data_IF_935219117638
#
_entry.id   IF_935219117638
#
_cell.length_a   1.000
_cell.length_b   1.000
_cell.length_c   1.000
_cell.angle_alpha   90.00
_cell.angle_beta   90.00
_cell.angle_gamma   90.00
#
_symmetry.space_group_name_H-M   'P 1'
#
loop_
_entity.id
_entity.type
_entity.pdbx_description
1 polymer ?
#
# COMPACT_ATOMS: atom_id res chain seq x y z
N UNK A 1 -10.64 13.41 -40.41
CA UNK A 1 -10.89 11.82 -40.46
C UNK A 1 -11.13 11.08 -39.21
N UNK A 2 -11.68 10.95 -38.58
CA UNK A 2 -11.48 10.57 -36.92
C UNK A 2 -11.30 9.26 -36.63
N UNK A 3 -10.16 8.76 -36.11
CA UNK A 3 -10.47 7.15 -35.69
C UNK A 3 -10.28 7.39 -34.09
N UNK A 4 -11.46 7.19 -33.37
CA UNK A 4 -11.47 7.02 -32.14
C UNK A 4 -11.42 5.57 -31.82
N UNK A 5 -10.22 4.84 -30.91
CA UNK A 5 -9.88 3.84 -30.38
C UNK A 5 -10.60 3.56 -29.28
N UNK A 6 -11.88 2.61 -28.92
CA UNK A 6 -12.55 2.64 -27.43
C UNK A 6 -11.48 0.87 -27.16
N UNK A 7 -11.44 1.30 -25.92
CA UNK A 7 -10.71 -0.62 -25.14
C UNK A 7 -11.99 -1.08 -24.85
N UNK A 8 -12.04 -2.77 -24.85
CA UNK A 8 -12.69 -3.16 -24.72
C UNK A 8 -12.82 -4.12 -22.85
N UNK A 9 -13.67 -4.09 -22.04
CA UNK A 9 -13.97 -4.25 -21.15
C UNK A 9 -13.16 -6.19 -20.86
N UNK A 10 -12.89 -6.39 -19.81
CA UNK A 10 -11.86 -7.80 -19.74
C UNK A 10 -13.35 -8.19 -19.27
N UNK A 11 -13.73 -10.09 -19.33
CA UNK A 11 -14.13 -10.50 -18.99
C UNK A 11 -14.18 -11.36 -17.38
N UNK A 12 -14.65 -11.50 -16.47
CA UNK A 12 -14.94 -12.07 -15.59
C UNK A 12 -14.19 -13.33 -15.47
N UNK A 13 -13.79 -13.38 -14.35
CA UNK A 13 -12.89 -14.69 -13.51
C UNK A 13 -13.75 -15.04 -12.44
N UNK A 14 -14.59 -16.03 -13.13
CA UNK A 14 -15.62 -17.02 -12.31
C UNK A 14 -15.07 -18.19 -11.54
N UNK A 15 -14.59 -18.45 -9.96
CA UNK A 15 -14.41 -19.52 -9.30
C UNK A 15 -15.52 -20.64 -9.57
N UNK A 16 -15.17 -21.71 -9.50
CA UNK A 16 -15.22 -22.81 -8.40
C UNK A 16 -15.07 -24.50 -8.55
N UNK A 17 -13.84 -24.71 -8.42
CA UNK A 17 -13.58 -26.41 -8.14
C UNK A 17 -14.01 -26.25 -6.70
N UNK A 18 -15.10 -26.79 -6.18
CA UNK A 18 -14.50 -28.21 -5.51
C UNK A 18 -15.84 -29.58 -5.37
N UNK A 19 -15.04 -30.58 -5.64
CA UNK A 19 -16.17 -31.92 -5.60
C UNK A 19 -16.66 -32.24 -4.06
N UNK A 20 -17.85 -32.54 -4.16
CA UNK A 20 -18.34 -33.95 -3.15
C UNK A 20 -19.44 -35.00 -3.81
N UNK A 21 -19.01 -35.67 -4.05
CA UNK A 21 -19.37 -37.20 -3.85
C UNK A 21 -19.88 -37.42 -2.65
N UNK A 22 -20.80 -38.59 -2.36
CA UNK A 22 -21.83 -39.14 -2.86
C UNK A 22 -22.95 -39.88 -1.96
N UNK A 23 -24.07 -41.11 -2.39
CA UNK A 23 -24.45 -42.14 -1.65
C UNK A 23 -25.64 -41.56 0.03
N UNK A 24 -26.48 -41.41 -0.59
CA UNK A 24 -27.76 -42.44 -0.42
C UNK A 24 -28.06 -42.85 1.19
N UNK A 25 -29.38 -42.34 1.60
CA UNK A 25 -30.96 -43.34 0.95
C UNK A 25 -31.21 -43.28 2.65
N UNK A 26 -32.74 -43.21 2.67
CA UNK A 26 -33.65 -44.51 2.61
C UNK A 26 -35.11 -43.88 3.43
N UNK A 27 -36.04 -43.87 3.05
CA UNK A 27 -37.65 -44.40 3.47
C UNK A 27 -38.33 -43.18 4.48
N UNK A 28 -39.16 -42.85 4.00
CA UNK A 28 -40.07 -42.42 4.76
C UNK A 28 -41.93 -43.04 4.77
N UNK A 29 -42.28 -43.37 6.10
CA UNK A 29 -44.14 -43.57 5.76
C UNK A 29 -44.21 -44.81 5.81
N UNK A 30 -45.36 -45.29 6.13
CA UNK A 30 -45.70 -44.92 6.57
C UNK A 30 -46.73 -44.88 8.20
N UNK A 31 -48.00 -44.10 8.85
CA UNK A 31 -48.85 -43.76 9.53
C UNK A 31 -50.12 -44.23 9.58
N UNK A 32 -50.31 -45.10 10.41
CA UNK A 32 -51.99 -45.10 10.95
C UNK A 32 -53.13 -44.73 10.45
N UNK A 33 -53.99 -46.17 10.56
CA UNK A 33 -55.39 -45.67 11.10
C UNK A 33 -56.42 -47.13 11.67
N UNK A 34 -56.78 -46.94 12.88
CA UNK A 34 -58.00 -47.66 13.25
C UNK A 34 -58.78 -49.26 12.89
N UNK A 35 -59.22 -49.73 13.40
CA UNK A 35 -59.97 -49.80 14.74
C UNK A 35 -60.49 -50.87 14.84
N UNK A 36 -60.65 -51.86 16.19
CA UNK A 36 -62.30 -52.54 16.46
C UNK A 36 -61.80 -53.65 17.89
N UNK A 37 -62.24 -53.98 18.78
CA UNK A 37 -62.43 -54.34 19.93
C UNK A 37 -62.91 -55.85 19.89
N UNK A 38 -63.35 -56.39 21.09
CA UNK A 38 -63.07 -56.35 22.73
C UNK A 38 -62.49 -57.61 23.32
N UNK A 39 -62.85 -57.17 24.51
CA UNK A 39 -62.95 -57.78 25.95
C UNK A 39 -62.50 -59.30 26.32
N UNK A 40 -61.50 -58.97 27.22
CA UNK A 40 -61.58 -59.82 28.58
C UNK A 40 -61.47 -59.27 29.79
N UNK A 41 -62.25 -59.70 30.79
CA UNK A 41 -62.36 -58.84 32.24
C UNK A 41 -61.14 -59.43 32.98
N UNK A 42 -60.10 -58.81 33.69
CA UNK A 42 -58.43 -59.46 34.31
C UNK A 42 -59.63 -59.49 36.20
N UNK A 43 -59.87 -60.75 36.57
CA UNK A 43 -60.23 -60.92 38.30
C UNK A 43 -58.79 -60.21 39.30
N UNK A 44 -59.39 -59.50 39.80
CA UNK A 44 -58.28 -58.67 40.61
C UNK A 44 -58.01 -60.34 41.66
N UNK A 45 -56.90 -60.33 41.66
CA UNK A 45 -55.87 -61.16 43.00
C UNK A 45 -54.96 -60.00 43.85
N UNK A 46 -55.87 -60.53 44.95
CA UNK A 46 -55.11 -59.32 45.93
C UNK A 46 -53.70 -59.52 46.35
N UNK A 47 -53.12 -60.58 45.84
CA UNK A 47 -51.51 -61.08 46.34
C UNK A 47 -50.79 -60.39 45.40
N UNK A 48 -51.09 -59.98 43.78
CA UNK A 48 -50.85 -59.40 42.75
C UNK A 48 -50.60 -58.06 42.67
N UNK A 49 -51.53 -57.17 43.61
CA UNK A 49 -52.25 -55.81 43.73
C UNK A 49 -50.92 -55.85 44.77
N UNK A 50 -50.38 -56.57 45.82
CA UNK A 50 -48.99 -55.64 46.72
C UNK A 50 -47.80 -55.96 46.22
N UNK A 51 -47.44 -57.05 45.41
CA UNK A 51 -46.58 -57.23 44.39
C UNK A 51 -46.58 -55.87 43.37
N UNK A 52 -47.88 -55.82 42.48
CA UNK A 52 -47.69 -54.65 41.70
C UNK A 52 -47.50 -53.37 41.90
N UNK A 53 -47.77 -53.07 43.80
CA UNK A 53 -47.56 -51.91 43.80
C UNK A 53 -46.15 -51.77 44.83
N UNK A 54 -45.55 -52.75 44.66
CA UNK A 54 -44.09 -52.67 45.06
C UNK A 54 -43.45 -52.55 43.61
N UNK A 55 -44.02 -53.52 42.87
CA UNK A 55 -43.20 -52.88 41.45
C UNK A 55 -43.64 -51.52 40.70
N UNK A 56 -44.95 -50.70 41.40
CA UNK A 56 -45.07 -49.42 40.99
C UNK A 56 -44.18 -48.52 42.04
N UNK A 57 -43.76 -48.85 43.12
CA UNK A 57 -43.00 -47.40 44.11
C UNK A 57 -41.70 -48.08 43.46
N UNK A 58 -41.03 -49.29 43.57
CA UNK A 58 -39.67 -49.80 43.20
C UNK A 58 -39.30 -48.75 41.14
N UNK A 59 -40.46 -49.31 40.59
CA UNK A 59 -40.53 -48.41 39.27
C UNK A 59 -40.66 -47.05 39.59
N UNK A 60 -41.55 -46.56 40.36
CA UNK A 60 -41.27 -45.44 40.19
C UNK A 60 -40.02 -44.76 40.84
N UNK A 61 -39.71 -45.29 42.15
CA UNK A 61 -38.09 -44.70 42.57
C UNK A 61 -36.86 -45.02 41.73
N UNK A 62 -36.64 -46.15 40.72
CA UNK A 62 -36.43 -46.34 39.64
C UNK A 62 -36.62 -45.76 38.75
N UNK A 63 -37.54 -45.05 37.93
CA UNK A 63 -37.88 -44.18 36.68
C UNK A 63 -37.56 -43.11 37.81
N UNK A 64 -37.70 -42.43 38.97
CA UNK A 64 -36.59 -41.16 39.49
C UNK A 64 -35.45 -41.31 39.35
N UNK A 65 -34.71 -42.34 39.91
CA UNK A 65 -33.02 -42.53 39.39
C UNK A 65 -32.90 -42.23 37.95
N UNK A 66 -33.94 -43.03 36.98
CA UNK A 66 -33.18 -42.87 35.99
C UNK A 66 -33.36 -41.41 35.23
N UNK A 67 -34.53 -40.57 35.49
CA UNK A 67 -34.73 -39.59 35.11
C UNK A 67 -33.61 -38.44 35.88
N UNK A 68 -33.18 -38.56 36.66
CA UNK A 68 -32.32 -37.89 37.80
C UNK A 68 -30.68 -38.24 37.12
N UNK A 69 -30.67 -38.87 36.41
CA UNK A 69 -29.35 -39.52 35.58
C UNK A 69 -29.50 -38.83 34.45
N UNK A 70 -30.88 -38.88 34.02
CA UNK A 70 -31.01 -38.62 32.52
C UNK A 70 -31.02 -36.94 32.38
N UNK A 71 -31.39 -36.35 33.82
CA UNK A 71 -32.00 -35.09 33.58
C UNK A 71 -30.09 -34.24 34.07
N UNK A 72 -29.32 -35.41 34.89
CA UNK A 72 -28.14 -34.85 35.44
C UNK A 72 -27.07 -35.04 33.73
N UNK A 73 -27.34 -36.18 33.61
CA UNK A 73 -26.47 -36.16 32.14
C UNK A 73 -26.93 -34.81 31.05
N UNK A 74 -27.84 -34.81 30.65
CA UNK A 74 -28.43 -33.68 29.77
C UNK A 74 -28.31 -32.17 30.59
N UNK A 75 -28.30 -31.63 31.96
CA UNK A 75 -27.97 -30.92 32.65
C UNK A 75 -26.55 -30.46 32.61
N UNK A 76 -25.52 -31.62 33.12
CA UNK A 76 -24.21 -31.92 32.42
C UNK A 76 -22.92 -31.35 31.13
N UNK A 77 -24.00 -32.22 30.44
CA UNK A 77 -23.55 -32.05 28.61
C UNK A 77 -23.97 -31.10 27.98
N UNK A 78 -25.26 -30.39 28.82
CA UNK A 78 -25.74 -28.87 27.87
C UNK A 78 -24.72 -27.90 28.36
N UNK A 79 -24.73 -27.67 30.07
CA UNK A 79 -23.80 -26.82 30.73
C UNK A 79 -22.13 -26.93 30.08
N UNK A 80 -21.71 -28.01 29.72
CA UNK A 80 -20.83 -28.20 29.29
C UNK A 80 -20.56 -28.01 27.79
N UNK A 81 -21.59 -28.27 27.64
CA UNK A 81 -21.98 -27.37 25.68
C UNK A 81 -21.73 -25.59 25.37
N UNK A 82 -22.81 -25.45 26.75
CA UNK A 82 -22.71 -24.03 26.83
C UNK A 82 -21.34 -23.29 26.87
N UNK A 83 -20.71 -23.79 27.74
CA UNK A 83 -19.08 -23.31 28.56
C UNK A 83 -18.83 -23.22 27.20
N UNK A 84 -18.67 -24.78 26.11
CA UNK A 84 -17.84 -23.82 25.09
C UNK A 84 -17.81 -23.61 24.04
N UNK A 85 -19.78 -23.62 23.72
CA UNK A 85 -20.17 -22.46 23.09
C UNK A 85 -19.36 -20.79 23.59
N UNK A 86 -19.77 -20.17 24.70
CA UNK A 86 -19.45 -19.23 25.08
C UNK A 86 -17.98 -18.72 25.04
N UNK A 87 -16.85 -19.93 25.30
CA UNK A 87 -15.45 -20.00 25.34
C UNK A 87 -15.60 -19.69 23.21
N UNK A 88 -16.74 -20.43 22.41
CA UNK A 88 -16.54 -20.37 21.05
C UNK A 88 -16.65 -19.01 20.88
N UNK A 89 -17.36 -18.18 21.06
CA UNK A 89 -18.13 -17.26 20.84
C UNK A 89 -17.05 -16.15 21.01
N UNK A 90 -16.58 -16.27 22.62
CA UNK A 90 -15.46 -15.80 23.21
C UNK A 90 -14.16 -15.37 22.05
N UNK A 91 -13.51 -16.26 21.38
CA UNK A 91 -12.61 -16.83 20.57
C UNK A 91 -12.51 -16.08 19.41
N UNK A 92 -13.95 -16.36 18.56
CA UNK A 92 -14.38 -15.68 17.77
C UNK A 92 -14.48 -14.10 17.81
N UNK A 93 -14.98 -13.87 18.58
CA UNK A 93 -14.92 -11.98 19.16
C UNK A 93 -13.66 -11.59 18.92
N UNK A 94 -12.93 -12.16 19.57
CA UNK A 94 -11.69 -11.81 19.85
C UNK A 94 -10.70 -11.52 18.45
N UNK A 95 -11.04 -12.83 17.44
CA UNK A 95 -10.57 -12.90 16.33
C UNK A 95 -11.00 -11.95 15.57
N UNK A 96 -12.52 -11.68 15.37
CA UNK A 96 -13.17 -10.72 14.77
C UNK A 96 -12.62 -9.05 14.82
N UNK A 97 -12.27 -8.96 16.15
CA UNK A 97 -11.95 -7.54 17.02
C UNK A 97 -10.08 -7.69 16.29
N UNK A 98 -9.78 -8.67 16.12
CA UNK A 98 -8.22 -8.23 15.67
C UNK A 98 -8.44 -8.56 14.47
N UNK A 99 -8.65 -9.25 13.42
CA UNK A 99 -9.28 -8.79 12.56
C UNK A 99 -9.05 -7.71 11.45
N UNK A 100 -10.22 -6.75 12.38
CA UNK A 100 -10.77 -5.63 12.63
C UNK A 100 -9.58 -4.69 12.55
N UNK A 101 -8.92 -4.81 13.72
CA UNK A 101 -7.42 -3.82 14.22
C UNK A 101 -6.35 -4.06 12.99
N UNK A 102 -6.37 -5.70 12.22
CA UNK A 102 -4.93 -5.87 11.59
C UNK A 102 -5.55 -4.90 10.36
N UNK A 103 -6.91 -4.82 10.04
CA UNK A 103 -6.93 -4.31 8.60
C UNK A 103 -6.87 -2.37 8.79
N UNK A 104 -7.66 -2.07 9.69
CA UNK A 104 -7.37 -0.72 9.88
C UNK A 104 -6.02 -0.35 9.83
N UNK A 105 -4.83 -0.94 10.68
CA UNK A 105 -3.14 -0.84 10.81
C UNK A 105 -3.00 -0.98 9.03
N UNK A 106 -3.38 -2.02 8.02
CA UNK A 106 -2.85 -1.68 6.94
C UNK A 106 -3.64 -0.78 6.11
N UNK A 107 -4.57 -0.65 6.44
CA UNK A 107 -5.34 0.83 5.76
C UNK A 107 -4.57 1.70 5.96
N UNK A 108 -4.43 2.30 7.01
CA UNK A 108 -3.75 3.37 7.69
C UNK A 108 -2.05 3.32 6.77
N UNK A 109 -1.34 2.38 7.06
CA UNK A 109 -0.11 2.23 6.74
C UNK A 109 -0.40 2.52 5.32
N UNK A 110 -1.25 1.93 4.38
CA UNK A 110 -1.55 2.42 2.80
C UNK A 110 -1.60 3.72 2.73
N UNK A 111 -2.34 4.37 3.03
CA UNK A 111 -2.48 5.82 3.24
C UNK A 111 -1.16 6.44 3.26
N UNK A 112 -0.44 6.09 4.79
CA UNK A 112 0.61 7.00 5.17
C UNK A 112 1.40 6.75 4.04
N UNK A 113 1.82 5.70 3.30
CA UNK A 113 2.77 5.21 2.39
C UNK A 113 2.57 5.99 0.98
N UNK A 114 1.48 6.28 0.67
CA UNK A 114 0.79 6.69 -0.69
C UNK A 114 1.33 8.16 -0.30
N UNK A 115 0.50 9.04 0.52
CA UNK A 115 0.99 10.36 1.04
C UNK A 115 2.02 10.57 1.00
N UNK A 116 3.39 9.82 1.51
CA UNK A 116 4.32 9.94 1.86
C UNK A 116 5.50 10.18 0.48
N UNK A 117 4.92 8.97 -0.57
CA UNK A 117 5.51 8.73 -1.95
C UNK A 117 4.72 10.00 -2.95
N UNK A 118 3.89 10.41 -2.60
CA UNK A 118 3.13 11.72 -2.86
C UNK A 118 3.92 12.55 -3.12
N UNK A 119 4.03 12.88 -1.37
CA UNK A 119 4.63 14.47 -1.23
C UNK A 119 6.22 14.63 -2.00
N UNK A 120 6.98 12.94 -1.59
CA UNK A 120 8.35 13.29 -1.96
C UNK A 120 8.35 13.52 -3.67
N UNK A 121 7.19 12.72 -4.73
CA UNK A 121 7.19 13.30 -5.90
C UNK A 121 6.71 14.20 -6.49
N UNK A 122 5.80 15.57 -5.66
CA UNK A 122 6.03 16.90 -5.77
C UNK A 122 7.24 17.64 -5.45
N UNK A 123 7.63 17.50 -4.26
CA UNK A 123 9.00 17.76 -4.01
C UNK A 123 9.95 17.72 -4.94
N UNK A 124 9.98 16.47 -6.05
CA UNK A 124 11.17 16.27 -7.23
C UNK A 124 10.32 16.86 -8.67
N UNK A 125 9.21 17.43 -8.74
CA UNK A 125 8.70 17.92 -9.58
C UNK A 125 8.81 18.94 -10.09
N UNK A 126 9.09 19.86 -8.40
CA UNK A 126 8.94 21.20 -8.83
C UNK A 126 10.44 21.27 -9.08
N UNK A 127 11.47 20.73 -8.23
CA UNK A 127 12.66 21.08 -8.46
C UNK A 127 13.13 20.79 -9.53
N UNK A 128 12.79 19.53 -10.38
CA UNK A 128 13.01 19.27 -11.66
C UNK A 128 12.67 20.32 -12.66
N UNK A 129 11.28 21.32 -12.66
CA UNK A 129 10.89 22.17 -13.34
C UNK A 129 11.98 23.89 -13.25
N UNK A 130 11.77 23.61 -11.60
CA UNK A 130 12.95 25.00 -11.64
C UNK A 130 14.37 24.76 -12.19
N UNK A 131 14.36 23.73 -12.38
CA UNK A 131 15.90 23.18 -12.99
C UNK A 131 16.23 23.67 -14.28
N UNK A 132 15.06 23.28 -15.51
CA UNK A 132 14.67 23.26 -16.46
C UNK A 132 14.36 24.90 -17.03
N UNK A 133 13.28 25.49 -16.37
CA UNK A 133 13.30 26.84 -16.41
C UNK A 133 14.25 27.84 -15.86
N UNK A 134 15.48 27.55 -15.13
CA UNK A 134 16.87 28.02 -15.29
C UNK A 134 17.64 27.59 -16.21
N UNK A 135 17.70 26.22 -16.52
CA UNK A 135 18.32 26.21 -18.37
C UNK A 135 17.90 26.96 -19.49
N UNK A 136 16.49 26.66 -19.69
CA UNK A 136 15.73 27.14 -20.51
C UNK A 136 16.13 28.89 -20.58
N UNK A 137 16.15 29.76 -19.32
CA UNK A 137 16.41 30.79 -18.95
C UNK A 137 17.63 31.43 -19.80
N UNK A 138 18.77 30.65 -19.29
CA UNK A 138 20.05 30.56 -19.42
C UNK A 138 20.08 30.47 -20.72
N UNK A 139 19.58 29.54 -21.72
CA UNK A 139 19.61 30.03 -23.01
C UNK A 139 19.08 30.52 -23.85
N UNK A 140 17.91 31.31 -23.50
CA UNK A 140 17.19 32.26 -24.10
C UNK A 140 17.64 33.34 -24.13
N UNK A 141 18.46 34.36 -23.05
CA UNK A 141 19.26 35.03 -22.32
C UNK A 141 20.94 35.56 -23.69
N UNK A 142 21.26 34.76 -24.10
CA UNK A 142 22.63 34.80 -25.00
C UNK A 142 21.92 34.72 -26.17
N UNK A 143 20.70 33.83 -26.87
CA UNK A 143 20.21 33.90 -28.15
C UNK A 143 19.33 35.11 -28.65
N UNK A 144 18.81 36.14 -27.31
CA UNK A 144 17.90 37.26 -27.89
C UNK A 144 19.05 38.08 -28.64
N UNK A 145 20.51 37.87 -28.33
CA UNK A 145 21.72 38.96 -29.04
C UNK A 145 21.72 38.46 -30.74
N UNK A 146 20.99 37.72 -31.41
CA UNK A 146 21.92 37.10 -32.64
C UNK A 146 20.43 36.93 -33.72
N UNK A 147 20.65 37.17 -34.98
CA UNK A 147 19.33 37.04 -35.88
C UNK A 147 19.41 35.48 -35.85
N UNK A 148 18.10 35.14 -36.22
CA UNK A 148 17.88 33.53 -36.61
C UNK A 148 17.42 33.70 -38.22
N UNK A 149 17.80 32.24 -38.59
CA UNK A 149 17.68 32.07 -40.11
C UNK A 149 16.10 31.64 -40.21
N UNK A 150 15.49 31.92 -40.08
CA UNK A 150 14.14 30.94 -39.99
C UNK A 150 13.48 31.62 -41.63
N UNK A 151 13.85 30.46 -42.40
CA UNK A 151 13.24 30.48 -43.66
C UNK A 151 11.41 29.47 -43.72
N UNK A 152 10.45 30.28 -43.82
CA UNK A 152 9.51 30.91 -43.70
C UNK A 152 9.23 31.19 -42.12
N UNK A 153 8.85 32.39 -41.35
CA UNK A 153 7.80 32.08 -40.46
C UNK A 153 6.44 32.07 -40.47
N UNK A 154 5.87 31.07 -40.03
CA UNK A 154 4.40 30.85 -39.98
C UNK A 154 4.22 30.38 -38.83
N UNK A 155 4.96 30.26 -37.59
CA UNK A 155 4.20 29.41 -35.83
C UNK A 155 5.33 31.04 -35.05
N UNK A 156 4.23 31.11 -34.41
CA UNK A 156 5.11 31.39 -32.93
C UNK A 156 6.25 30.31 -32.44
N UNK A 157 7.45 30.71 -32.56
CA UNK A 157 8.41 29.78 -31.61
C UNK A 157 7.71 28.72 -30.54
N UNK A 158 7.75 27.73 -30.84
CA UNK A 158 6.74 26.65 -30.25
C UNK A 158 8.32 26.10 -29.24
N UNK A 159 8.13 27.31 -28.18
CA UNK A 159 8.68 26.96 -26.54
C UNK A 159 7.71 26.69 -25.95
N UNK A 160 6.37 27.05 -26.54
CA UNK A 160 5.23 26.30 -25.83
C UNK A 160 5.20 25.23 -25.41
N UNK A 161 5.71 24.62 -24.29
CA UNK A 161 4.77 23.23 -23.74
C UNK A 161 5.96 22.57 -23.41
N UNK A 162 7.50 22.10 -23.64
CA UNK A 162 8.12 20.80 -23.76
C UNK A 162 9.44 21.54 -22.77
N UNK A 163 9.29 21.11 -21.46
CA UNK A 163 10.31 21.68 -20.82
C UNK A 163 11.52 19.96 -20.86
N UNK A 164 12.55 20.19 -22.08
CA UNK A 164 13.43 19.08 -22.46
C UNK A 164 11.71 18.81 -23.98
N UNK A 165 12.58 18.80 -25.14
CA UNK A 165 11.80 18.12 -26.12
C UNK A 165 12.54 16.47 -25.87
N UNK A 166 11.94 15.68 -24.79
CA UNK A 166 12.18 14.47 -24.27
C UNK A 166 12.34 13.94 -25.97
N UNK A 167 14.08 13.56 -25.74
CA UNK A 167 14.78 13.42 -27.47
C UNK A 167 13.92 12.69 -28.21
N UNK A 168 13.28 12.79 -28.89
CA UNK A 168 12.65 11.96 -30.13
C UNK A 168 13.81 10.87 -30.63
N UNK A 169 14.07 10.01 -30.03
CA UNK A 169 14.38 8.66 -30.44
C UNK A 169 12.67 8.07 -29.62
N UNK A 170 12.40 8.37 -30.74
CA UNK A 170 11.50 7.12 -30.83
C UNK A 170 12.01 5.80 -31.58
N UNK A 171 12.31 5.05 -30.39
CA UNK A 171 13.11 3.27 -30.72
C UNK A 171 12.77 2.87 -31.88
N UNK A 172 11.21 3.01 -32.76
CA UNK A 172 10.98 2.74 -33.89
C UNK A 172 11.49 3.62 -34.91
N UNK A 173 11.99 4.52 -35.33
CA UNK A 173 12.27 5.13 -36.54
C UNK A 173 13.84 5.24 -35.94
N UNK A 174 14.69 4.36 -36.52
CA UNK A 174 16.24 5.21 -36.50
C UNK A 174 16.21 6.03 -37.07
N UNK A 175 17.83 6.87 -37.22
CA UNK A 175 18.22 8.32 -37.82
C UNK A 175 18.16 8.37 -39.23
N UNK A 176 16.70 9.10 -39.45
CA UNK A 176 16.67 9.39 -40.78
C UNK A 176 17.48 10.27 -41.32
N UNK A 177 18.56 10.02 -42.65
CA UNK A 177 18.99 10.30 -43.02
C UNK A 177 18.73 11.72 -43.74
N UNK A 178 17.42 12.05 -43.97
CA UNK A 178 16.87 13.36 -44.12
C UNK A 178 16.21 13.96 -43.29
N UNK A 179 16.68 15.20 -42.23
CA UNK A 179 15.74 16.11 -41.19
C UNK A 179 14.78 16.76 -41.96
N UNK A 180 13.60 16.87 -41.35
CA UNK A 180 12.61 17.29 -42.10
C UNK A 180 13.23 19.06 -42.00
N UNK A 181 12.48 19.61 -42.83
CA UNK A 181 12.66 20.86 -42.52
C UNK A 181 12.21 22.07 -41.68
N UNK A 182 11.44 21.43 -40.73
CA UNK A 182 10.47 21.31 -39.38
C UNK A 182 11.66 21.03 -38.07
N UNK A 183 12.62 19.94 -38.53
CA UNK A 183 13.15 19.45 -37.50
C UNK A 183 14.72 20.40 -37.44
N UNK A 184 14.86 21.04 -38.25
CA UNK A 184 16.44 21.97 -38.46
C UNK A 184 16.30 23.16 -37.55
N UNK A 185 17.35 23.23 -36.39
CA UNK A 185 17.82 24.17 -35.46
C UNK A 185 18.01 25.38 -36.30
N UNK A 186 17.50 26.31 -35.81
CA UNK A 186 17.53 28.11 -35.90
C UNK A 186 19.15 28.41 -35.86
N UNK A 187 19.57 28.33 -37.00
CA UNK A 187 20.72 29.30 -36.99
C UNK A 187 20.85 30.50 -36.39
N UNK A 188 21.62 30.77 -35.38
CA UNK A 188 22.01 31.95 -34.72
C UNK A 188 22.94 32.47 -35.13
N UNK A 189 23.19 33.81 -35.63
CA UNK A 189 24.15 34.47 -36.16
C UNK A 189 23.89 36.00 -36.16
N UNK A 190 25.08 36.72 -36.13
CA UNK A 190 25.56 38.47 -35.31
C UNK A 190 26.04 38.66 -36.58
N UNK A 191 25.96 39.95 -37.86
CA UNK A 191 26.35 40.34 -38.43
C UNK A 191 27.41 41.18 -38.22
N UNK A 192 28.55 41.34 -38.35
CA UNK A 192 29.59 42.41 -38.17
C UNK A 192 29.06 43.92 -38.69
N UNK A 193 28.13 43.87 -39.38
CA UNK A 193 27.82 45.71 -39.83
C UNK A 193 26.30 45.31 -39.63
N UNK A 194 25.65 45.94 -38.44
CA UNK A 194 24.00 45.91 -38.28
C UNK A 194 23.49 46.84 -39.37
N UNK A 195 22.11 46.62 -39.57
CA UNK A 195 21.21 47.20 -40.77
C UNK A 195 20.43 48.33 -39.24
N UNK A 196 19.74 49.35 -39.32
CA UNK A 196 19.27 50.02 -38.12
C UNK A 196 17.93 49.60 -37.76
N UNK A 197 17.46 48.66 -38.61
CA UNK A 197 16.46 47.75 -38.53
C UNK A 197 16.64 46.46 -37.98
N UNK A 198 17.88 45.96 -38.03
CA UNK A 198 18.45 45.07 -37.24
C UNK A 198 18.66 44.90 -35.66
N UNK A 199 19.00 46.43 -35.66
CA UNK A 199 19.37 46.69 -34.35
C UNK A 199 18.26 47.04 -33.32
N UNK A 200 17.17 47.57 -33.87
CA UNK A 200 15.49 47.63 -33.29
C UNK A 200 14.73 46.47 -33.17
N UNK A 201 15.46 45.51 -34.12
CA UNK A 201 14.98 44.00 -33.82
C UNK A 201 15.29 43.29 -32.94
N UNK A 202 16.69 43.53 -33.15
CA UNK A 202 17.41 42.80 -31.45
C UNK A 202 17.01 43.49 -30.38
N UNK A 203 16.43 44.87 -30.12
CA UNK A 203 16.14 45.62 -29.22
C UNK A 203 14.95 44.69 -28.74
N UNK A 204 13.81 45.35 -29.76
CA UNK A 204 12.78 44.51 -29.23
C UNK A 204 12.47 43.16 -28.85
N UNK A 205 13.73 42.23 -29.83
CA UNK A 205 13.69 40.67 -29.14
C UNK A 205 14.14 40.82 -27.90
N UNK A 206 15.30 41.80 -27.27
CA UNK A 206 15.33 41.48 -25.65
C UNK A 206 14.81 41.92 -24.92
N UNK A 207 13.63 42.55 -25.06
CA UNK A 207 12.64 43.06 -24.32
C UNK A 207 11.62 42.12 -24.21
N UNK A 208 11.29 41.58 -25.58
CA UNK A 208 10.18 40.62 -25.23
C UNK A 208 10.45 39.50 -24.88
N UNK A 209 12.00 38.80 -25.03
CA UNK A 209 12.57 37.35 -23.94
C UNK A 209 12.55 38.24 -22.93
N UNK A 210 12.93 39.29 -21.98
CA UNK A 210 13.09 39.53 -20.59
C UNK A 210 11.73 39.58 -20.11
N UNK A 211 10.58 40.32 -20.92
CA UNK A 211 9.07 39.69 -20.13
C UNK A 211 8.56 38.70 -20.26
N UNK A 212 8.86 38.28 -21.54
CA UNK A 212 8.45 36.28 -21.28
C UNK A 212 9.11 35.68 -20.17
N UNK A 213 10.46 35.74 -19.63
CA UNK A 213 11.06 35.12 -18.65
C UNK A 213 10.74 35.91 -17.60
N UNK A 214 10.22 36.73 -17.14
CA UNK A 214 9.59 37.77 -15.76
C UNK A 214 8.41 37.26 -15.67
N UNK A 215 7.36 36.72 -16.84
CA UNK A 215 6.01 36.31 -16.52
C UNK A 215 6.19 34.57 -16.46
N UNK A 216 6.94 34.02 -17.00
CA UNK A 216 7.28 32.56 -16.47
C UNK A 216 7.78 32.34 -14.98
N UNK A 217 8.79 33.03 -14.63
CA UNK A 217 8.86 33.40 -13.19
C UNK A 217 8.08 33.60 -12.16
N UNK A 218 7.13 34.67 -12.57
CA UNK A 218 5.91 34.99 -11.85
C UNK A 218 4.99 33.70 -11.91
N UNK A 219 4.37 33.11 -12.96
CA UNK A 219 3.82 32.18 -12.88
C UNK A 219 4.44 30.98 -12.21
N UNK A 220 5.66 30.73 -12.33
CA UNK A 220 6.20 29.06 -11.58
C UNK A 220 6.31 29.80 -10.31
N UNK A 221 6.53 31.05 -9.43
CA UNK A 221 6.58 31.48 -8.31
C UNK A 221 5.60 31.19 -7.65
N UNK A 222 3.86 31.42 -8.37
CA UNK A 222 2.78 31.33 -7.73
C UNK A 222 2.74 29.83 -7.68
N UNK A 223 2.90 28.97 -8.56
CA UNK A 223 2.75 27.52 -8.63
C UNK A 223 3.65 26.75 -7.47
N UNK A 224 4.88 27.17 -7.35
CA UNK A 224 6.02 26.99 -6.02
C UNK A 224 5.10 27.04 -5.05
N UNK A 225 4.22 28.15 -4.40
CA UNK A 225 3.67 28.47 -3.61
C UNK A 225 2.39 28.00 -3.16
N UNK A 226 1.52 27.46 -4.14
CA UNK A 226 0.81 26.37 -3.90
C UNK A 226 0.99 25.05 -3.77
N UNK A 227 2.49 24.92 -3.97
CA UNK A 227 2.69 23.66 -4.22
C UNK A 227 3.34 23.62 -2.81
N UNK A 228 4.20 24.16 -2.18
CA UNK A 228 5.06 24.56 -1.19
C UNK A 228 3.62 24.32 0.31
N UNK A 229 2.47 24.79 -0.09
CA UNK A 229 1.31 24.78 0.93
C UNK A 229 0.88 23.62 0.80
N UNK A 230 0.93 22.71 0.00
CA UNK A 230 0.39 21.60 0.01
C UNK A 230 1.29 20.46 0.24
N UNK A 231 2.75 20.49 0.16
CA UNK A 231 3.39 19.75 0.58
C UNK A 231 3.64 19.85 2.25
N UNK A 232 3.39 21.08 3.01
CA UNK A 232 3.18 21.41 4.39
C UNK A 232 1.51 20.32 4.95
N UNK A 233 0.61 20.89 3.84
CA UNK A 233 -0.49 20.32 4.68
C UNK A 233 -0.73 18.51 4.64
N UNK A 234 0.42 17.82 3.82
CA UNK A 234 0.57 16.51 3.42
C UNK A 234 1.61 15.98 4.39
N UNK A 235 2.27 17.02 5.03
CA UNK A 235 3.50 16.42 5.90
C UNK A 235 2.44 16.43 7.23
N UNK A 236 2.31 17.69 7.47
CA UNK A 236 1.18 17.52 8.93
C UNK A 236 0.21 16.21 8.56
N UNK A 237 -0.54 15.84 7.88
CA UNK A 237 -0.91 14.38 7.77
C UNK A 237 -0.57 13.49 7.91
N UNK A 238 0.50 13.31 7.44
CA UNK A 238 1.65 12.49 7.32
C UNK A 238 2.34 12.25 8.56
N UNK A 239 2.40 13.08 9.75
CA UNK A 239 2.63 12.77 11.09
C UNK A 239 1.41 12.73 12.06
N UNK A 240 0.37 13.03 11.62
CA UNK A 240 -0.94 12.63 12.30
C UNK A 240 -1.03 11.03 12.68
N UNK A 241 -1.50 10.24 10.72
CA UNK A 241 -1.49 9.38 10.32
C UNK A 241 -0.21 8.26 10.99
N UNK A 242 0.99 9.01 10.75
CA UNK A 242 2.08 7.91 11.83
C UNK A 242 1.74 8.05 13.19
N UNK A 243 1.02 9.04 13.80
CA UNK A 243 0.49 9.16 15.16
C UNK A 243 -0.61 8.05 15.49
N UNK A 244 -1.50 7.94 14.67
CA UNK A 244 -2.52 7.34 14.31
C UNK A 244 -1.98 5.70 14.61
N UNK A 245 -1.61 5.18 13.64
CA UNK A 245 -0.55 4.05 13.10
C UNK A 245 0.27 3.65 14.76
N UNK A 246 1.06 4.32 14.81
CA UNK A 246 1.67 4.23 16.73
C UNK A 246 0.42 3.86 17.41
N UNK A 247 -0.67 4.15 17.69
CA UNK A 247 -1.47 3.95 18.54
C UNK A 247 -2.47 2.90 18.30
N UNK A 248 -2.71 2.72 17.09
CA UNK A 248 -3.44 1.53 16.56
C UNK A 248 -2.27 0.08 16.69
N UNK A 249 -0.87 0.01 16.78
CA UNK A 249 0.04 -0.88 16.90
C UNK A 249 0.39 -1.24 18.40
N UNK A 250 0.02 -0.12 19.23
CA UNK A 250 -0.20 -0.21 20.61
C UNK A 250 -1.33 -0.96 21.02
N UNK A 251 -2.43 -0.70 20.11
CA UNK A 251 -3.75 -1.84 20.64
C UNK A 251 -3.42 -2.80 20.24
N UNK A 252 -2.76 -3.37 19.27
CA UNK A 252 -2.43 -4.35 18.54
C UNK A 252 -1.27 -5.63 19.61
N UNK A 253 -0.44 -4.86 20.49
CA UNK A 253 0.13 -5.21 21.30
C UNK A 253 -0.58 -5.98 22.50
N UNK A 254 -1.69 -6.95 22.45
CA UNK A 254 -2.78 -7.17 23.49
C UNK A 254 -0.92 -7.58 24.66
N UNK A 255 -0.88 -7.13 25.53
CA UNK A 255 -0.56 -7.56 27.16
C UNK A 255 0.99 -9.33 27.26
N UNK A 256 0.91 -10.14 26.31
CA UNK A 256 1.51 -11.34 26.22
C UNK A 256 3.05 -11.43 26.40
N UNK A 257 3.50 -10.13 26.65
CA UNK A 257 4.96 -9.71 27.90
C UNK A 257 4.75 -9.57 29.01
N UNK A 258 3.69 -10.03 29.58
CA UNK A 258 3.72 -9.32 31.02
C UNK A 258 3.33 -11.19 31.76
N UNK A 259 3.67 -12.25 31.21
CA UNK A 259 3.73 -13.57 32.06
C UNK A 259 4.84 -14.54 31.65
N UNK A 260 5.83 -14.28 30.73
CA UNK A 260 6.49 -15.86 30.10
C UNK A 260 8.48 -14.64 30.09
N UNK A 261 8.71 -14.06 30.77
CA UNK A 261 9.99 -13.79 31.03
C UNK A 261 10.75 -15.18 31.75
N UNK A 262 10.80 -16.66 30.99
CA UNK A 262 10.35 -17.60 31.16
C UNK A 262 11.41 -18.42 30.05
N UNK A 263 12.61 -18.91 29.86
CA UNK A 263 13.40 -19.89 29.23
C UNK A 263 13.42 -19.33 27.46
N UNK A 264 13.56 -18.75 27.19
CA UNK A 264 14.45 -18.81 25.90
C UNK A 264 16.04 -19.61 25.89
N UNK A 265 15.38 -21.26 26.28
CA UNK A 265 16.15 -22.47 26.09
C UNK A 265 16.14 -22.95 24.29
N UNK A 266 16.68 -22.22 23.24
CA UNK A 266 16.41 -22.88 22.07
C UNK A 266 17.40 -23.92 21.97
N UNK A 267 17.25 -25.12 22.51
CA UNK A 267 17.30 -26.52 21.64
C UNK A 267 16.93 -27.33 20.96
N UNK A 268 16.73 -27.39 19.70
CA UNK A 268 15.96 -28.22 19.35
C UNK A 268 15.95 -29.74 19.48
N UNK A 269 14.58 -30.39 19.51
CA UNK A 269 14.52 -31.65 20.27
C UNK A 269 15.60 -32.66 20.07
N UNK A 270 16.74 -32.63 19.63
CA UNK A 270 17.87 -33.20 19.34
C UNK A 270 19.23 -32.30 20.10
N UNK A 271 18.96 -31.50 21.34
CA UNK A 271 19.64 -31.13 22.51
C UNK A 271 20.85 -30.34 21.36
N UNK A 272 20.88 -30.09 20.15
CA UNK A 272 22.14 -29.61 19.80
C UNK A 272 21.95 -27.95 19.95
N UNK A 273 22.78 -27.34 20.11
CA UNK A 273 23.18 -25.82 20.11
C UNK A 273 23.16 -25.46 18.69
N UNK A 274 22.02 -24.72 18.44
CA UNK A 274 22.39 -23.78 16.51
C UNK A 274 23.51 -23.19 16.93
N UNK A 275 24.16 -23.81 15.52
CA UNK A 275 25.77 -23.61 15.35
C UNK A 275 25.41 -21.86 14.61
N UNK A 276 25.74 -20.74 15.60
CA UNK A 276 25.87 -19.73 14.85
C UNK A 276 26.69 -19.78 13.80
N UNK A 277 26.20 -19.23 12.93
CA UNK A 277 26.89 -19.34 11.66
C UNK A 277 27.28 -17.35 11.91
N UNK A 278 28.63 -17.37 12.23
CA UNK A 278 29.22 -16.02 12.16
C UNK A 278 29.06 -15.58 11.43
N UNK A 279 28.73 -14.92 10.41
CA UNK A 279 29.43 -14.25 9.35
C UNK A 279 29.84 -13.07 9.96
N UNK A 280 30.91 -12.65 10.05
CA UNK A 280 31.54 -11.70 10.55
C UNK A 280 31.95 -10.49 9.60
N UNK A 281 30.96 -9.00 10.24
CA UNK A 281 31.13 -8.09 9.78
C UNK A 281 31.11 -7.13 10.81
N UNK A 282 32.34 -7.03 11.44
CA UNK A 282 33.17 -6.41 12.67
C UNK A 282 33.09 -4.73 11.68
N UNK A 283 32.25 -3.92 12.62
CA UNK A 283 32.60 -2.32 12.19
C UNK A 283 32.55 -1.86 13.49
N UNK A 284 33.68 -0.85 14.28
CA UNK A 284 33.89 -0.52 14.94
C UNK A 284 33.06 1.14 15.42
N UNK A 285 32.48 0.84 16.25
CA UNK A 285 31.77 2.42 16.38
C UNK A 285 31.48 2.33 17.57
N UNK A 286 32.81 3.02 18.39
CA UNK A 286 32.61 3.64 19.82
C UNK A 286 31.83 5.10 19.71
N UNK A 287 31.08 4.96 20.86
CA UNK A 287 30.75 6.40 21.71
C UNK A 287 31.01 7.45 20.87
N UNK A 288 29.52 7.98 21.38
CA UNK A 288 29.04 9.04 21.45
C UNK A 288 29.40 9.64 22.88
N UNK A 289 29.78 11.15 22.36
CA UNK A 289 29.74 12.43 23.40
C UNK A 289 29.68 13.52 22.35
N UNK A 290 28.84 14.49 23.01
CA UNK A 290 27.83 15.74 22.85
C UNK A 290 28.71 17.21 22.65
N UNK A 291 27.91 17.93 21.93
CA UNK A 291 28.19 19.35 22.02
C UNK A 291 29.17 20.19 21.22
N UNK A 292 27.90 20.44 20.08
CA UNK A 292 28.57 22.17 19.42
C UNK A 292 29.75 22.44 18.87
N UNK A 293 29.49 23.12 17.45
CA UNK A 293 29.75 24.38 16.92
C UNK A 293 29.31 24.30 15.53
N UNK A 294 28.52 25.33 14.75
CA UNK A 294 28.27 26.04 13.52
C UNK A 294 29.79 25.92 12.37
N UNK A 295 29.66 25.18 11.56
CA UNK A 295 30.26 25.52 9.80
C UNK A 295 29.98 24.93 8.72
N UNK A 296 29.96 25.69 7.95
CA UNK A 296 29.48 25.47 6.37
C UNK A 296 30.52 24.05 5.74
N UNK A 297 28.89 23.64 4.58
CA UNK A 297 29.35 22.15 4.09
C UNK A 297 30.96 22.24 2.56
N UNK A 298 31.59 21.40 3.47
CA UNK A 298 32.84 21.54 2.18
C UNK A 298 32.15 19.63 1.70
N UNK A 299 31.89 20.21 0.32
CA UNK A 299 31.94 19.08 -0.38
C UNK A 299 33.09 18.18 -0.55
N UNK A 300 32.84 16.54 -0.12
CA UNK A 300 33.70 15.79 -0.22
C UNK A 300 34.14 15.04 -1.71
N UNK A 301 34.97 15.67 -2.13
CA UNK A 301 35.12 14.90 -3.70
C UNK A 301 35.57 13.79 -3.10
N UNK A 302 34.92 12.82 -3.52
CA UNK A 302 35.11 11.12 -3.55
C UNK A 302 36.23 10.74 -4.88
N UNK A 303 37.30 11.34 -4.17
CA UNK A 303 38.71 10.72 -5.08
C UNK A 303 38.50 9.13 -5.29
N UNK A 304 38.26 8.56 -6.32
CA UNK A 304 38.36 7.44 -6.55
C UNK A 304 39.80 7.43 -7.44
N UNK A 305 41.07 6.91 -6.38
CA UNK A 305 42.23 6.78 -6.71
C UNK A 305 42.51 5.29 -7.62
N UNK A 306 42.78 5.62 -9.26
CA UNK A 306 43.04 4.31 -10.19
C UNK A 306 44.16 3.51 -9.55
N UNK A 307 44.75 2.44 -9.83
CA UNK A 307 46.10 1.67 -9.33
C UNK A 307 47.07 1.96 -10.42
N UNK A 308 47.07 2.93 -11.15
CA UNK A 308 47.92 3.29 -11.99
C UNK A 308 48.18 4.92 -11.87
N UNK A 309 47.98 5.36 -10.85
CA UNK A 309 47.73 6.79 -10.71
C UNK A 309 47.28 8.24 -10.89
N UNK A 310 46.58 7.85 -12.19
CA UNK A 310 46.04 8.65 -12.98
C UNK A 310 45.11 9.40 -12.36
N UNK A 311 44.77 10.39 -12.26
CA UNK A 311 43.74 11.39 -12.00
C UNK A 311 42.49 12.26 -12.97
N UNK A 312 41.38 11.02 -13.23
CA UNK A 312 41.04 11.79 -14.42
C UNK A 312 39.93 12.41 -13.25
N UNK A 313 39.54 13.96 -13.75
CA UNK A 313 38.45 14.76 -13.24
C UNK A 313 37.93 15.28 -14.87
N UNK A 314 36.17 14.32 -14.25
CA UNK A 314 35.16 14.66 -15.13
C UNK A 314 35.00 16.15 -14.91
N UNK A 315 34.96 16.72 -15.91
CA UNK A 315 34.08 18.33 -15.78
C UNK A 315 32.62 18.52 -16.11
#
# INVERSE_FOLDING_TARGET
MSRSRSPEPAAEGASQKQRRMSIASNHSRPSMDQDDAPAKRPRKDSRNEDRARGKRLFGNILGTLNQFKKEDKTSRTSEAAKRREQVSERIASKIRSEHALQHDIMSTERSYRDLKAGTENLEQTIKQRELALNARHASMKPASRFLHTSLPPSASPLFEGGLLNPSPIPLNQGPSKVPHPHDLKPLFFLPKKLLPEQESDLKTLGVNIDELISEEVAAFASEKESALERIKKNRAEIVELGAKLAELRKNLKPMEIRGRAGTTDQTDELGRDRRRESTGMEVDGEDRAEAKDEKEPKEAAIQIRGENGDVEVEY
#
